data_IF_512475834167
#
_entry.id   IF_512475834167
#
_cell.length_a   1.000
_cell.length_b   1.000
_cell.length_c   1.000
_cell.angle_alpha   90.00
_cell.angle_beta   90.00
_cell.angle_gamma   90.00
#
_symmetry.space_group_name_H-M   'P 1'
#
loop_
_entity.id
_entity.type
_entity.pdbx_description
1 polymer ?
#
# COMPACT_ATOMS: atom_id res chain seq x y z
N UNK A 1 -5.34 -8.42 -25.33
CA UNK A 1 -6.09 -8.16 -24.06
C UNK A 1 -6.32 -6.35 -23.91
N UNK A 2 -7.62 -6.19 -23.63
CA UNK A 2 -8.23 -4.85 -23.19
C UNK A 2 -6.97 -3.63 -22.59
N UNK A 3 -6.16 -4.40 -22.08
CA UNK A 3 -5.17 -3.33 -20.96
C UNK A 3 -4.14 -2.97 -22.27
N UNK A 4 -3.44 -4.26 -23.24
CA UNK A 4 -2.18 -3.90 -24.13
C UNK A 4 -2.68 -2.43 -24.91
N UNK A 5 -4.12 -2.87 -25.65
CA UNK A 5 -4.50 -1.54 -26.09
C UNK A 5 -4.41 0.03 -25.79
N UNK A 6 -4.57 0.24 -24.08
CA UNK A 6 -4.88 1.25 -23.52
C UNK A 6 -3.07 1.96 -23.35
N UNK A 7 -2.46 0.37 -22.64
CA UNK A 7 -1.07 0.83 -22.44
C UNK A 7 0.02 -0.03 -22.78
N UNK A 8 0.01 0.81 -24.94
CA UNK A 8 1.58 -0.38 -25.43
C UNK A 8 2.62 -0.51 -25.33
N UNK A 9 3.33 0.78 -23.78
CA UNK A 9 4.35 0.54 -23.65
C UNK A 9 5.04 -0.92 -22.30
N UNK A 10 2.99 -1.14 -22.64
CA UNK A 10 4.02 -2.39 -21.57
C UNK A 10 3.75 -3.96 -21.83
N UNK A 11 3.89 -3.62 -23.57
CA UNK A 11 4.25 -4.80 -23.96
C UNK A 11 5.57 -5.54 -24.01
N UNK A 12 6.45 -4.85 -23.53
CA UNK A 12 7.82 -5.78 -22.71
C UNK A 12 7.92 -5.96 -21.31
N UNK A 13 7.22 -5.35 -20.83
CA UNK A 13 7.57 -5.58 -19.13
C UNK A 13 6.35 -6.57 -18.53
N UNK A 14 6.61 -7.30 -17.32
CA UNK A 14 5.99 -8.05 -16.39
C UNK A 14 4.88 -7.12 -15.95
N UNK A 15 3.50 -7.66 -15.64
CA UNK A 15 2.84 -6.36 -15.17
C UNK A 15 1.72 -7.46 -14.19
N UNK A 16 2.05 -7.07 -12.88
CA UNK A 16 1.79 -7.55 -11.96
C UNK A 16 0.25 -7.20 -12.11
N UNK A 17 -0.74 -7.44 -11.87
CA UNK A 17 -2.20 -7.22 -11.59
C UNK A 17 -2.31 -7.99 -10.13
N UNK A 18 -2.99 -6.36 -9.11
CA UNK A 18 -2.88 -7.10 -8.06
C UNK A 18 -4.18 -6.73 -7.55
N UNK A 19 -5.20 -7.54 -7.55
CA UNK A 19 -6.20 -7.30 -6.93
C UNK A 19 -6.55 -6.88 -5.22
N UNK A 20 -7.29 -5.86 -4.80
CA UNK A 20 -7.42 -4.99 -3.77
C UNK A 20 -8.42 -4.63 -3.52
N UNK A 21 -8.89 -4.72 -1.86
CA UNK A 21 -10.38 -4.39 -1.55
C UNK A 21 -9.96 -3.12 -0.70
N UNK A 22 -10.61 -2.37 -0.76
CA UNK A 22 -10.66 -0.71 -0.31
C UNK A 22 -11.35 -0.98 1.06
N UNK A 23 -10.89 -0.09 1.80
CA UNK A 23 -11.58 -0.06 3.21
C UNK A 23 -12.14 1.23 3.19
N UNK A 24 -13.31 1.26 3.91
CA UNK A 24 -13.91 3.06 4.16
C UNK A 24 -13.41 3.81 5.21
N UNK A 25 -12.73 2.93 6.20
CA UNK A 25 -11.98 3.27 7.23
C UNK A 25 -10.94 2.93 7.69
N UNK A 26 -10.04 3.76 8.52
CA UNK A 26 -8.60 3.04 8.76
C UNK A 26 -8.92 1.51 9.63
N UNK A 27 -7.76 0.98 10.07
CA UNK A 27 -7.92 -0.51 10.77
C UNK A 27 -7.69 0.15 12.12
N UNK A 28 -8.44 -0.36 13.47
CA UNK A 28 -8.31 0.21 14.95
C UNK A 28 -6.44 -0.18 14.87
N UNK A 29 -5.94 -0.88 14.92
CA UNK A 29 -4.44 -0.91 15.16
C UNK A 29 -3.77 -0.30 14.16
N UNK A 30 -4.22 0.83 13.25
CA UNK A 30 -3.76 1.63 12.55
C UNK A 30 -3.95 3.18 13.13
N UNK A 31 -4.27 2.84 14.13
CA UNK A 31 -5.43 4.64 14.47
C UNK A 31 -4.06 4.97 15.76
N UNK A 32 -2.98 4.23 16.26
CA UNK A 32 -1.95 4.69 16.53
C UNK A 32 -0.98 5.87 15.81
N UNK A 33 -0.59 5.27 14.83
CA UNK A 33 -0.05 5.31 13.93
C UNK A 33 -0.31 7.01 13.02
N UNK A 34 -2.00 6.92 12.97
CA UNK A 34 -2.40 8.20 12.53
C UNK A 34 -2.33 9.21 13.62
N UNK A 35 -2.55 9.16 14.58
CA UNK A 35 -2.63 9.95 15.83
C UNK A 35 -1.01 10.71 15.70
N UNK A 36 0.05 9.71 15.97
CA UNK A 36 1.00 10.37 16.22
C UNK A 36 1.69 10.96 15.12
N UNK A 37 1.26 10.70 13.66
CA UNK A 37 1.46 11.39 12.53
C UNK A 37 0.63 12.59 12.71
N UNK A 38 -0.83 12.95 12.86
CA UNK A 38 -1.39 13.87 13.31
C UNK A 38 -0.65 15.01 14.36
N UNK A 39 0.06 14.77 15.29
CA UNK A 39 0.84 15.36 16.74
C UNK A 39 2.08 16.03 15.56
N UNK A 40 2.82 15.24 15.31
CA UNK A 40 4.51 14.98 14.84
C UNK A 40 4.25 16.20 13.45
N UNK A 41 3.53 15.62 12.40
CA UNK A 41 2.83 16.27 10.96
C UNK A 41 2.04 16.35 10.33
N UNK A 42 1.44 17.20 11.11
CA UNK A 42 0.04 17.60 10.43
C UNK A 42 -0.24 17.52 9.46
N UNK A 43 0.35 18.44 8.53
CA UNK A 43 0.36 18.53 7.14
C UNK A 43 0.80 17.34 6.22
N UNK A 44 1.36 16.39 6.83
CA UNK A 44 1.82 15.03 6.05
C UNK A 44 0.12 14.24 6.40
N UNK A 45 -0.65 14.41 7.52
CA UNK A 45 -1.38 13.42 7.96
C UNK A 45 -2.32 14.12 7.51
N UNK A 46 -3.13 14.98 6.82
CA UNK A 46 -3.81 15.41 6.15
C UNK A 46 -3.88 14.79 4.82
N UNK A 47 -2.63 14.85 4.55
CA UNK A 47 -2.37 14.58 3.25
C UNK A 47 -2.44 12.87 2.90
N UNK A 48 -2.47 11.95 4.23
CA UNK A 48 -2.93 10.39 4.45
C UNK A 48 -3.77 10.45 4.45
N UNK A 49 -4.58 10.92 5.66
CA UNK A 49 -6.34 10.47 6.43
C UNK A 49 -6.61 10.55 4.92
N UNK A 50 -6.65 11.26 3.66
CA UNK A 50 -7.55 11.69 2.74
C UNK A 50 -7.35 10.30 2.10
N UNK A 51 -5.95 9.40 1.95
CA UNK A 51 -5.65 7.73 1.22
C UNK A 51 -6.84 7.10 2.11
N UNK A 52 -6.96 6.28 1.22
CA UNK A 52 -7.68 5.27 1.61
C UNK A 52 -6.61 3.49 2.31
N UNK A 53 -7.13 3.15 2.77
CA UNK A 53 -6.48 1.79 3.02
C UNK A 53 -6.82 0.36 1.89
N UNK A 54 -5.78 0.16 1.38
CA UNK A 54 -6.20 -1.00 0.91
C UNK A 54 -5.59 -2.58 1.42
N UNK A 55 -6.62 -3.56 1.11
CA UNK A 55 -6.38 -5.13 1.19
C UNK A 55 -6.04 -6.03 0.42
N UNK A 56 -4.89 -6.69 0.26
CA UNK A 56 -4.67 -7.56 -0.75
C UNK A 56 -4.77 -8.69 -0.36
N UNK A 57 -4.79 -10.05 -1.02
CA UNK A 57 -4.45 -11.25 -1.07
C UNK A 57 -2.89 -11.46 -1.06
N UNK A 58 -2.72 -12.59 -0.37
CA UNK A 58 -1.44 -13.23 0.18
C UNK A 58 -1.67 -14.84 -0.03
N UNK A 59 -0.97 -15.42 -0.76
CA UNK A 59 -0.79 -16.92 -0.36
C UNK A 59 0.18 -17.53 0.28
N UNK A 60 0.15 -17.97 1.68
CA UNK A 60 0.54 -18.72 2.46
C UNK A 60 1.07 -20.42 2.46
N UNK A 61 2.20 -20.76 2.21
CA UNK A 61 2.33 -22.17 1.54
C UNK A 61 3.01 -22.53 3.83
N UNK A 62 2.60 -23.13 3.88
CA UNK A 62 3.46 -24.35 5.00
C UNK A 62 3.44 -25.69 4.94
N UNK A 63 4.73 -25.87 4.55
CA UNK A 63 5.04 -27.04 4.07
C UNK A 63 5.50 -27.91 5.42
N UNK A 64 4.85 -29.06 5.63
CA UNK A 64 5.21 -30.29 6.47
C UNK A 64 5.14 -31.59 6.09
N UNK A 65 6.19 -31.87 6.29
CA UNK A 65 6.64 -33.44 5.52
C UNK A 65 5.61 -33.69 4.27
N UNK A 66 6.25 -33.47 3.11
CA UNK A 66 5.80 -33.46 1.52
C UNK A 66 4.38 -33.05 1.54
N UNK A 67 3.63 -32.37 2.47
CA UNK A 67 2.48 -31.79 1.85
C UNK A 67 2.32 -30.13 2.18
N UNK A 68 1.69 -29.47 1.13
CA UNK A 68 2.16 -27.99 1.16
C UNK A 68 0.71 -27.74 1.41
N UNK A 69 0.22 -27.39 2.71
CA UNK A 69 -0.97 -26.72 2.96
C UNK A 69 -0.37 -25.12 2.33
N UNK A 70 -1.54 -24.64 1.38
CA UNK A 70 -2.07 -23.17 1.07
C UNK A 70 -2.99 -22.90 1.57
N UNK A 71 -2.95 -20.98 2.45
CA UNK A 71 -3.99 -20.59 3.14
C UNK A 71 -3.73 -19.58 2.36
N UNK A 72 -5.31 -18.92 2.39
CA UNK A 72 -5.43 -17.31 1.64
C UNK A 72 -5.79 -16.96 2.32
N UNK A 73 -3.98 -15.94 2.66
CA UNK A 73 -4.56 -14.88 3.85
C UNK A 73 -4.81 -13.44 3.03
N UNK A 74 -4.84 -12.43 4.17
CA UNK A 74 -5.15 -10.64 3.35
C UNK A 74 -4.08 -10.08 4.05
N UNK A 75 -3.53 -8.76 4.03
CA UNK A 75 -2.44 -8.19 4.54
C UNK A 75 -3.17 -6.74 3.89
N UNK A 76 -2.85 -5.76 5.10
CA UNK A 76 -2.86 -4.07 4.64
C UNK A 76 -2.01 -3.67 3.37
N UNK A 77 -2.34 -2.98 2.71
CA UNK A 77 -1.26 -2.61 1.61
C UNK A 77 -1.79 -1.07 1.86
N UNK A 78 -0.11 -0.58 1.98
CA UNK A 78 0.49 0.75 1.55
C UNK A 78 0.91 1.27 0.80
N UNK A 79 1.29 0.58 -0.66
CA UNK A 79 1.30 1.40 -1.80
C UNK A 79 1.14 2.83 -1.89
N UNK A 80 -0.10 3.04 -1.74
CA UNK A 80 -0.74 3.97 -2.00
C UNK A 80 -0.52 5.50 -1.35
N UNK A 81 0.27 5.07 0.27
CA UNK A 81 1.00 5.75 1.71
C UNK A 81 2.38 6.14 0.83
N UNK A 82 2.86 4.87 0.26
CA UNK A 82 4.71 5.09 0.19
C UNK A 82 4.35 6.37 -1.15
N UNK A 83 3.77 6.04 -2.35
CA UNK A 83 3.55 6.58 -3.07
C UNK A 83 3.62 8.08 -3.06
N UNK A 84 2.76 8.45 -1.96
CA UNK A 84 1.93 9.40 -1.81
C UNK A 84 3.13 10.33 -0.65
N UNK A 85 4.35 9.27 -0.04
CA UNK A 85 5.35 10.06 0.17
C UNK A 85 6.84 9.96 -0.46
N UNK A 86 6.87 9.70 -1.58
CA UNK A 86 7.67 9.47 -1.84
C UNK A 86 7.52 11.07 -3.06
N UNK A 87 6.17 11.46 -3.65
CA UNK A 87 6.19 12.04 -4.24
C UNK A 87 6.62 13.60 -3.58
N UNK A 88 6.43 13.00 -2.32
CA UNK A 88 6.47 14.45 -1.07
C UNK A 88 7.86 14.45 -0.59
N UNK A 89 9.00 13.89 -1.62
CA UNK A 89 10.44 13.34 -1.06
C UNK A 89 10.82 14.67 -0.94
N UNK A 90 10.88 15.84 -1.77
CA UNK A 90 11.50 16.99 -1.59
C UNK A 90 11.33 18.19 -0.65
N UNK A 91 9.33 17.84 -0.56
CA UNK A 91 9.11 18.28 1.06
C UNK A 91 9.83 17.53 2.47
N UNK A 92 9.65 16.47 2.27
CA UNK A 92 10.39 16.02 3.30
C UNK A 92 11.88 15.70 3.71
N UNK A 93 12.96 16.41 2.89
CA UNK A 93 14.17 16.19 2.38
C UNK A 93 14.52 17.78 3.24
N UNK A 94 13.63 19.10 2.72
CA UNK A 94 13.55 20.09 3.33
C UNK A 94 13.07 19.99 4.52
N UNK A 95 12.23 19.24 5.25
CA UNK A 95 11.81 19.13 7.02
C UNK A 95 13.14 18.41 7.69
N UNK A 96 13.89 17.45 7.16
CA UNK A 96 14.66 16.81 7.71
C UNK A 96 16.04 17.50 7.58
N UNK A 97 16.69 18.43 6.82
CA UNK A 97 17.42 19.23 6.29
C UNK A 97 17.22 20.25 7.22
N UNK A 98 16.31 20.79 8.18
CA UNK A 98 16.20 21.66 9.12
C UNK A 98 16.23 21.16 10.38
#
# INVERSE_FOLDING_TARGET
>A
MLIEQIHPELSSGEIDLVPSLKLEFWPSDMQWFLNRLKRNRPLLFEKIESLHMHIVSKWSGKTTNKQTRKTLQFRYSYSLIEIKLAEQRSFIEQILNR
#
